data_IF_793949040290
#
_entry.id   IF_793949040290
#
_cell.length_a   1.000
_cell.length_b   1.000
_cell.length_c   1.000
_cell.angle_alpha   90.00
_cell.angle_beta   90.00
_cell.angle_gamma   90.00
#
_symmetry.space_group_name_H-M   'P 1'
#
loop_
_entity.id
_entity.type
_entity.pdbx_description
1 polymer ?
#
# COMPACT_ATOMS: atom_id res chain seq x y z
N UNK A 1 -20.62 -2.73 9.49
CA UNK A 1 -20.13 -1.34 8.83
C UNK A 1 -21.83 -0.53 8.81
N UNK A 2 -22.94 -1.19 8.73
CA UNK A 2 -24.09 -0.86 8.06
C UNK A 2 -25.09 0.33 8.58
N UNK A 3 -24.92 0.35 10.35
CA UNK A 3 -25.56 0.81 10.93
C UNK A 3 -25.21 2.25 12.00
N UNK A 4 -23.80 2.42 11.71
CA UNK A 4 -23.08 3.84 11.49
C UNK A 4 -22.91 4.47 10.93
N UNK A 5 -22.93 5.66 10.36
CA UNK A 5 -22.15 6.52 9.46
C UNK A 5 -20.94 7.38 9.63
N UNK A 6 -20.23 6.28 9.25
CA UNK A 6 -18.29 6.49 10.14
C UNK A 6 -17.93 7.49 8.81
N UNK A 7 -17.40 8.59 9.22
CA UNK A 7 -16.93 9.49 8.57
C UNK A 7 -15.17 9.39 8.58
N UNK A 8 -14.82 8.59 9.47
CA UNK A 8 -13.32 8.50 9.28
C UNK A 8 -13.01 7.19 10.80
N UNK A 9 -12.09 6.26 10.28
CA UNK A 9 -11.79 5.08 10.74
C UNK A 9 -10.07 5.10 10.56
N UNK A 10 -9.36 4.31 11.78
CA UNK A 10 -8.60 3.92 11.62
C UNK A 10 -8.03 2.46 12.75
N UNK A 11 -7.22 1.52 12.45
CA UNK A 11 -6.93 0.64 12.43
C UNK A 11 -5.41 0.36 13.57
N UNK A 12 -5.11 -0.24 14.13
CA UNK A 12 -4.23 -0.32 15.02
C UNK A 12 -3.30 -1.56 14.92
N UNK A 13 -2.50 -1.82 14.12
CA UNK A 13 -1.97 -2.85 14.57
C UNK A 13 -0.43 -2.95 14.77
N UNK A 14 0.90 -4.24 15.31
CA UNK A 14 1.95 -4.06 16.13
C UNK A 14 2.52 -5.27 14.75
N UNK A 15 3.99 -4.79 15.11
CA UNK A 15 4.72 -4.72 14.59
C UNK A 15 5.92 -4.34 13.50
N UNK A 16 5.24 -3.29 13.25
CA UNK A 16 6.29 -2.05 12.56
C UNK A 16 5.86 -0.89 13.03
N UNK A 17 6.54 0.37 12.93
CA UNK A 17 6.37 1.33 13.07
C UNK A 17 5.66 2.71 12.03
N UNK A 18 5.11 2.91 11.49
CA UNK A 18 4.52 3.66 10.59
C UNK A 18 3.20 3.60 10.15
N UNK A 19 2.61 4.48 9.80
CA UNK A 19 0.92 4.58 9.28
C UNK A 19 1.46 4.22 7.44
N UNK A 20 0.17 3.15 7.26
CA UNK A 20 -0.28 2.51 5.63
C UNK A 20 -1.64 3.61 5.68
N UNK A 21 -1.82 3.92 4.39
CA UNK A 21 -2.74 4.51 3.39
C UNK A 21 -3.49 3.46 2.40
N UNK A 22 -4.63 3.96 2.06
CA UNK A 22 -5.01 3.27 0.91
C UNK A 22 -4.38 3.44 -0.07
N UNK A 23 -4.73 2.57 -1.23
CA UNK A 23 -5.08 1.28 -1.24
C UNK A 23 -4.07 0.09 -1.07
N UNK A 24 -4.72 -0.74 -0.15
CA UNK A 24 -4.01 -2.15 -0.17
C UNK A 24 -3.72 -3.51 -1.18
N UNK A 25 -4.44 -3.23 -2.11
CA UNK A 25 -4.52 -3.72 -3.20
C UNK A 25 -4.18 -3.17 -4.49
N UNK A 26 -2.74 -3.90 -5.04
CA UNK A 26 -2.46 -3.16 -6.24
C UNK A 26 -2.87 -4.28 -7.39
N UNK A 27 -3.35 -3.95 -8.22
CA UNK A 27 -4.26 -4.40 -9.47
C UNK A 27 -3.23 -5.02 -10.08
N UNK A 28 -3.24 -6.31 -10.97
CA UNK A 28 -2.05 -6.98 -11.42
C UNK A 28 -2.38 -5.85 -13.13
N UNK A 29 -1.17 -6.04 -13.50
CA UNK A 29 -0.56 -5.07 -14.01
C UNK A 29 -1.84 -5.25 -15.75
N UNK A 30 -2.74 -3.81 -15.99
CA UNK A 30 -3.28 -3.98 -16.99
C UNK A 30 -2.67 -4.23 -18.04
N UNK A 31 -2.18 -5.54 -19.00
CA UNK A 31 -1.86 -5.40 -19.73
C UNK A 31 -2.12 -4.76 -21.32
N UNK A 32 -1.66 -3.56 -21.20
CA UNK A 32 -1.54 -2.09 -22.19
C UNK A 32 -1.92 -2.56 -23.50
N UNK A 33 -2.82 -3.83 -23.89
CA UNK A 33 -2.77 -4.29 -25.30
C UNK A 33 -4.28 -4.14 -25.58
N UNK A 34 -4.53 -2.56 -26.40
CA UNK A 34 -5.50 -2.80 -27.60
C UNK A 34 -4.93 -3.54 -28.61
N UNK A 35 -5.42 -4.73 -28.08
CA UNK A 35 -6.16 -5.54 -29.29
C UNK A 35 -6.59 -7.30 -29.24
N UNK A 36 -7.61 -6.85 -29.14
CA UNK A 36 -9.08 -8.27 -29.40
C UNK A 36 -8.25 -9.53 -28.58
N UNK A 37 -7.37 -10.41 -28.21
CA UNK A 37 -7.46 -11.37 -27.34
C UNK A 37 -7.66 -11.24 -25.88
N UNK A 38 -8.17 -10.89 -25.26
CA UNK A 38 -8.37 -10.98 -24.00
C UNK A 38 -8.94 -12.30 -23.17
N UNK A 39 -8.09 -12.93 -22.63
CA UNK A 39 -8.26 -14.72 -22.11
C UNK A 39 -7.33 -15.23 -21.39
N UNK A 40 -5.89 -15.01 -21.60
CA UNK A 40 -4.84 -15.98 -21.16
C UNK A 40 -3.66 -15.20 -19.96
N UNK A 41 -3.96 -13.96 -19.87
CA UNK A 41 -3.48 -13.34 -19.27
C UNK A 41 -3.41 -13.82 -17.30
N UNK A 42 -4.74 -13.56 -17.21
CA UNK A 42 -5.26 -13.25 -15.74
C UNK A 42 -4.86 -14.45 -14.94
N UNK A 43 -4.62 -16.00 -16.29
CA UNK A 43 -4.92 -17.31 -14.96
C UNK A 43 -3.10 -17.93 -14.42
N UNK A 44 -2.20 -16.97 -15.28
CA UNK A 44 -0.67 -16.90 -15.04
C UNK A 44 -0.49 -16.00 -13.75
N UNK A 45 -1.84 -14.89 -13.26
CA UNK A 45 -1.58 -14.22 -12.15
C UNK A 45 -1.99 -14.82 -10.69
N UNK A 46 -3.06 -15.54 -10.94
CA UNK A 46 -3.22 -16.95 -9.95
C UNK A 46 -2.36 -18.00 -9.17
N UNK A 47 -1.26 -18.16 -10.35
CA UNK A 47 -0.78 -19.23 -9.74
C UNK A 47 1.04 -19.15 -9.45
N UNK A 48 1.25 -17.70 -9.88
CA UNK A 48 2.52 -17.29 -9.20
C UNK A 48 2.97 -17.06 -7.84
N UNK A 49 3.91 -17.34 -6.72
CA UNK A 49 3.90 -16.67 -5.51
C UNK A 49 3.40 -15.43 -4.99
N UNK A 50 2.97 -15.56 -3.98
CA UNK A 50 2.61 -13.84 -3.41
C UNK A 50 4.22 -13.28 -3.38
N UNK A 51 5.26 -13.48 -3.12
CA UNK A 51 6.61 -12.84 -2.86
C UNK A 51 6.93 -12.44 -4.14
N UNK A 52 6.91 -13.22 -5.34
CA UNK A 52 7.12 -13.00 -6.90
C UNK A 52 6.29 -11.95 -7.14
N UNK A 53 5.00 -12.27 -6.84
CA UNK A 53 4.01 -11.14 -7.14
C UNK A 53 4.22 -9.82 -6.55
N UNK A 54 4.56 -9.87 -5.29
CA UNK A 54 5.04 -8.33 -4.46
C UNK A 54 6.33 -7.91 -5.10
N UNK A 55 7.05 -8.64 -5.45
CA UNK A 55 8.82 -8.39 -6.21
C UNK A 55 8.19 -7.49 -7.42
N UNK A 56 7.63 -8.12 -8.32
CA UNK A 56 7.37 -7.44 -9.75
C UNK A 56 6.29 -6.00 -9.53
N UNK A 57 5.44 -6.10 -8.75
CA UNK A 57 4.59 -4.84 -8.49
C UNK A 57 5.29 -3.97 -8.25
N UNK A 58 6.30 -4.29 -7.41
CA UNK A 58 7.39 -2.94 -6.49
C UNK A 58 8.33 -2.41 -7.81
N UNK A 59 8.22 -2.76 -8.30
CA UNK A 59 8.85 -2.51 -9.44
C UNK A 59 8.30 -1.51 -10.70
N UNK A 60 7.09 -1.85 -10.73
CA UNK A 60 5.84 -0.99 -11.86
C UNK A 60 5.41 -0.19 -10.84
N UNK A 61 5.92 0.90 -11.08
CA UNK A 61 5.47 2.60 -10.21
C UNK A 61 3.87 2.99 -10.70
N UNK A 62 4.14 2.56 -11.98
CA UNK A 62 2.75 2.86 -12.94
C UNK A 62 1.41 1.96 -12.36
N UNK A 63 1.72 1.06 -12.04
CA UNK A 63 1.06 -0.07 -11.68
C UNK A 63 -0.21 0.37 -10.27
N UNK A 64 0.76 1.46 -9.44
CA UNK A 64 -0.29 2.00 -7.98
C UNK A 64 -1.42 2.54 -8.70
N UNK A 65 -2.68 2.23 -8.07
CA UNK A 65 -4.16 2.97 -7.71
C UNK A 65 -3.67 3.57 -6.66
N UNK A 66 -3.43 5.12 -7.39
CA UNK A 66 -3.75 6.28 -6.24
C UNK A 66 -5.52 6.54 -5.69
N UNK A 67 -6.03 6.25 -4.72
CA UNK A 67 -7.14 6.51 -4.55
C UNK A 67 -7.98 7.95 -5.09
N UNK A 68 -9.16 8.34 -5.01
CA UNK A 68 -9.48 9.40 -5.80
C UNK A 68 -9.40 10.69 -4.84
N UNK A 69 -9.01 9.99 -3.66
CA UNK A 69 -9.17 11.06 -2.57
C UNK A 69 -7.45 10.73 -2.01
N UNK A 70 -6.35 10.42 -2.71
CA UNK A 70 -4.98 10.67 -2.07
C UNK A 70 -4.48 11.20 -1.52
N UNK A 71 -4.81 12.43 -1.67
CA UNK A 71 -3.68 13.52 -0.99
C UNK A 71 -4.35 13.55 0.58
N UNK A 72 -6.12 13.45 0.74
CA UNK A 72 -6.88 13.32 1.62
C UNK A 72 -5.77 12.64 2.61
N UNK A 73 -5.83 11.07 1.85
CA UNK A 73 -5.44 10.15 2.67
C UNK A 73 -4.07 10.60 3.41
N UNK A 74 -3.20 10.81 2.33
CA UNK A 74 -1.90 10.89 2.90
C UNK A 74 -1.48 12.44 3.76
N UNK A 75 -2.53 13.65 3.97
CA UNK A 75 -2.28 14.12 4.92
C UNK A 75 -3.20 13.57 6.23
N UNK A 76 -4.22 12.73 6.10
CA UNK A 76 -4.33 12.02 7.20
C UNK A 76 -2.76 11.15 8.13
N UNK A 77 -2.52 10.59 7.31
CA UNK A 77 -1.31 9.43 7.65
C UNK A 77 -0.25 10.60 8.03
N UNK A 78 -0.04 11.95 7.34
CA UNK A 78 1.01 12.44 8.19
C UNK A 78 1.03 13.20 9.29
N UNK A 79 -0.63 13.62 9.52
CA UNK A 79 -0.98 13.99 10.87
C UNK A 79 -1.03 13.09 11.69
N UNK A 80 -0.93 11.95 12.16
CA UNK A 80 -0.44 11.01 12.84
C UNK A 80 0.92 10.50 12.96
N UNK A 81 1.32 10.11 11.65
CA UNK A 81 3.25 10.17 12.12
C UNK A 81 3.91 11.45 12.45
N UNK A 82 3.58 12.24 12.27
CA UNK A 82 4.00 13.67 12.90
C UNK A 82 4.29 13.65 13.86
N UNK A 83 2.98 13.68 14.30
CA UNK A 83 2.31 13.60 15.62
C UNK A 83 2.78 12.40 17.36
N UNK A 84 3.29 11.81 15.93
CA UNK A 84 3.61 10.50 17.20
C UNK A 84 5.28 10.48 16.99
N UNK A 85 5.48 10.70 18.72
CA UNK A 85 7.27 10.49 18.61
C UNK A 85 8.36 10.37 17.87
N UNK A 86 8.33 9.12 17.88
CA UNK A 86 8.90 7.85 17.31
C UNK A 86 9.12 7.66 15.56
N UNK A 87 7.40 7.95 15.27
CA UNK A 87 7.26 7.58 14.10
C UNK A 87 8.13 8.29 12.97
N UNK A 88 8.69 9.48 12.70
CA UNK A 88 8.92 9.69 11.75
C UNK A 88 10.74 10.42 12.16
N UNK A 89 11.14 9.41 13.24
CA UNK A 89 12.53 9.16 13.77
C UNK A 89 13.08 7.70 12.81
N UNK A 90 13.69 8.09 12.29
CA UNK A 90 14.86 7.48 10.99
C UNK A 90 15.91 6.25 11.44
N UNK A 91 16.44 7.10 12.96
CA UNK A 91 17.90 7.08 13.29
C UNK A 91 17.06 5.06 14.16
N UNK A 92 16.01 5.23 14.62
CA UNK A 92 15.26 3.61 15.18
C UNK A 92 14.75 3.14 14.04
N UNK A 93 15.19 2.49 13.15
CA UNK A 93 14.63 1.87 12.15
C UNK A 93 13.00 1.16 12.81
N UNK A 94 12.56 0.21 11.91
CA UNK A 94 11.17 -0.60 12.19
C UNK A 94 12.30 -1.63 12.99
N UNK A 95 11.13 -2.08 14.10
CA UNK A 95 11.31 -3.09 14.92
C UNK A 95 12.50 -4.63 13.92
N UNK A 96 12.24 -4.62 12.87
CA UNK A 96 12.44 -5.47 12.30
C UNK A 96 13.64 -5.41 10.70
N UNK A 97 13.32 -3.78 10.34
CA UNK A 97 14.26 -3.63 9.21
C UNK A 97 14.34 -2.07 9.22
N UNK A 98 15.10 -1.63 8.08
CA UNK A 98 15.75 -0.20 7.89
C UNK A 98 13.99 0.75 7.43
N UNK A 99 14.65 1.37 7.75
CA UNK A 99 13.20 2.86 7.37
C UNK A 99 12.52 2.65 5.89
N UNK A 100 11.53 2.23 5.58
CA UNK A 100 10.88 1.72 3.91
C UNK A 100 10.38 3.13 3.69
N UNK A 101 9.68 4.07 4.53
CA UNK A 101 9.39 5.21 4.68
C UNK A 101 9.75 6.54 4.15
N UNK A 102 11.43 6.68 4.47
CA UNK A 102 12.13 7.66 3.81
C UNK A 102 11.98 8.36 4.93
N UNK A 103 12.08 8.25 6.09
CA UNK A 103 11.76 9.25 7.01
C UNK A 103 10.17 10.33 7.61
N UNK A 104 9.27 9.86 6.42
CA UNK A 104 7.99 9.83 6.18
C UNK A 104 7.55 9.45 7.78
N UNK A 105 7.54 8.62 7.76
CA UNK A 105 6.70 7.43 8.64
C UNK A 105 5.58 6.84 8.00
N UNK A 106 5.30 7.17 7.13
CA UNK A 106 3.86 7.00 5.94
C UNK A 106 4.21 6.02 5.18
N UNK A 107 3.28 5.19 4.45
CA UNK A 107 3.73 4.88 3.17
C UNK A 107 2.62 3.95 2.54
N UNK A 108 2.24 3.82 1.49
CA UNK A 108 0.71 3.86 0.88
C UNK A 108 1.14 1.85 0.72
N UNK A 109 0.00 1.08 1.04
CA UNK A 109 -0.22 -0.15 1.80
C UNK A 109 0.55 -0.82 0.72
N UNK A 110 -0.36 -0.99 -0.89
CA UNK A 110 0.03 -1.70 -1.85
C UNK A 110 1.67 -1.52 -2.03
N UNK A 111 2.45 -0.26 -1.88
CA UNK A 111 3.87 -0.30 -2.41
C UNK A 111 4.79 -1.00 -1.30
N UNK A 112 3.76 -1.18 -0.51
CA UNK A 112 5.11 -1.90 0.43
C UNK A 112 4.75 -3.25 0.90
N UNK A 113 3.52 -3.69 1.26
CA UNK A 113 3.19 -5.21 1.12
C UNK A 113 1.49 -5.64 0.61
N UNK A 114 1.35 -5.20 -0.84
CA UNK A 114 0.21 -5.08 -1.02
C UNK A 114 -0.36 -6.83 -0.92
N UNK A 115 -1.89 -6.46 -0.58
CA UNK A 115 -2.41 -7.63 -0.23
C UNK A 115 -3.79 -8.13 -1.49
N UNK A 116 -4.01 -9.33 -1.40
CA UNK A 116 -5.16 -9.48 -2.35
C UNK A 116 -6.77 -9.83 -1.45
N UNK A 117 -7.66 -9.17 -1.84
CA UNK A 117 -9.05 -8.80 -1.53
C UNK A 117 -9.83 -9.95 -2.18
#
# INVERSE_FOLDING_TARGET
MERTPFVLGANLQGGEKLVTYPFDMQRPPRATGADGRGGQSAHEYQHMNEETWARIQRQNEGALRETADENLFRWLAMTYAHSHLTMTENHRGSCHNDDITGGQGIINRASWKPVVG
#
